data_IF_995422102177
#
_entry.id   IF_995422102177
#
_cell.length_a   1.000
_cell.length_b   1.000
_cell.length_c   1.000
_cell.angle_alpha   90.00
_cell.angle_beta   90.00
_cell.angle_gamma   90.00
#
_symmetry.space_group_name_H-M   'P 1'
#
loop_
_entity.id
_entity.type
_entity.pdbx_description
1 polymer ?
#
# COMPACT_ATOMS: atom_id res chain seq x y z
N UNK A 1 -27.25 11.92 31.68
CA UNK A 1 -25.31 11.89 31.05
C UNK A 1 -25.13 10.74 30.56
N UNK A 2 -24.41 10.92 28.79
CA UNK A 2 -24.55 9.63 28.47
C UNK A 2 -23.61 8.78 29.16
N UNK A 3 -22.83 7.62 28.63
CA UNK A 3 -21.51 7.02 28.38
C UNK A 3 -21.51 6.71 26.99
N UNK A 4 -21.30 7.36 26.23
CA UNK A 4 -20.34 6.73 25.21
C UNK A 4 -20.28 5.95 24.38
N UNK A 5 -21.26 5.80 22.94
CA UNK A 5 -20.98 4.87 21.67
C UNK A 5 -19.75 4.63 21.66
N UNK A 6 -18.83 4.26 22.09
CA UNK A 6 -17.30 3.42 21.43
C UNK A 6 -18.22 2.82 20.44
N UNK A 7 -17.47 3.14 18.98
CA UNK A 7 -17.02 2.48 17.60
C UNK A 7 -17.08 1.42 17.88
N UNK A 8 -18.37 0.67 17.78
CA UNK A 8 -18.63 -1.17 17.00
C UNK A 8 -18.31 -0.90 15.78
N UNK A 9 -16.83 -0.94 15.73
CA UNK A 9 -16.31 -1.40 14.30
C UNK A 9 -15.30 -2.28 14.40
N UNK A 10 -14.51 -2.22 15.10
CA UNK A 10 -13.15 -3.26 15.48
C UNK A 10 -13.79 -4.65 15.62
N UNK A 11 -14.55 -5.13 14.62
CA UNK A 11 -15.13 -6.81 14.91
C UNK A 11 -16.50 -7.25 14.00
N UNK A 12 -16.57 -6.57 12.48
CA UNK A 12 -17.57 -6.83 11.62
C UNK A 12 -16.92 -7.93 10.24
N UNK A 13 -15.27 -8.23 10.15
CA UNK A 13 -15.50 -9.17 9.15
C UNK A 13 -13.72 -10.32 9.60
N UNK A 14 -14.66 -10.78 10.84
CA UNK A 14 -13.70 -11.63 11.25
C UNK A 14 -13.87 -13.46 10.55
N UNK A 15 -13.96 -13.29 9.22
CA UNK A 15 -13.81 -14.55 8.41
C UNK A 15 -13.17 -14.08 6.98
N UNK A 16 -13.14 -12.55 6.46
CA UNK A 16 -12.60 -12.20 5.34
C UNK A 16 -10.64 -12.62 5.61
N UNK A 17 -10.56 -14.08 5.07
CA UNK A 17 -9.10 -14.80 5.27
C UNK A 17 -7.93 -13.24 4.28
N UNK A 18 -7.57 -13.13 4.91
CA UNK A 18 -6.33 -11.76 4.86
C UNK A 18 -5.37 -12.86 4.72
N UNK A 19 -4.49 -12.07 3.25
CA UNK A 19 -3.03 -12.56 3.03
C UNK A 19 -2.28 -11.47 2.68
N UNK A 20 -1.17 -11.56 2.89
CA UNK A 20 -0.12 -10.43 2.34
C UNK A 20 0.63 -11.06 0.97
N UNK A 21 1.00 -10.26 0.49
CA UNK A 21 1.32 -9.85 -0.58
C UNK A 21 3.08 -9.18 -0.41
N UNK A 22 4.05 -9.37 -1.29
CA UNK A 22 4.94 -9.23 -1.37
C UNK A 22 5.96 -8.25 -2.69
N UNK A 23 6.15 -6.96 -2.93
CA UNK A 23 6.46 -6.76 -3.82
C UNK A 23 8.20 -5.61 -3.74
N UNK A 24 8.84 -6.14 -4.49
CA UNK A 24 10.54 -5.29 -4.79
C UNK A 24 10.50 -4.13 -5.40
N UNK A 25 10.23 -2.81 -5.28
CA UNK A 25 10.75 -2.14 -6.55
C UNK A 25 11.78 -0.83 -5.67
N UNK A 26 12.33 -0.56 -6.95
CA UNK A 26 13.76 0.05 -7.22
C UNK A 26 13.78 1.25 -6.31
N UNK A 27 14.98 1.40 -5.68
CA UNK A 27 14.86 3.30 -4.82
C UNK A 27 14.76 4.09 -5.31
N UNK A 28 14.78 4.11 -6.62
CA UNK A 28 14.70 4.99 -7.69
C UNK A 28 13.42 5.58 -8.42
N UNK A 29 12.36 4.52 -8.17
CA UNK A 29 11.08 4.58 -7.97
C UNK A 29 10.46 4.35 -6.85
N UNK A 30 10.52 4.63 -5.60
CA UNK A 30 9.37 4.44 -4.83
C UNK A 30 9.28 5.96 -4.26
N UNK A 31 9.69 6.85 -4.47
CA UNK A 31 9.19 8.23 -4.48
C UNK A 31 8.00 8.60 -5.10
N UNK A 32 8.03 7.85 -6.47
CA UNK A 32 7.16 8.06 -7.39
C UNK A 32 5.48 7.42 -6.58
N UNK A 33 5.48 6.45 -6.23
CA UNK A 33 4.57 5.36 -5.23
C UNK A 33 4.29 6.36 -4.00
N UNK A 34 4.99 6.86 -3.22
CA UNK A 34 4.94 7.42 -1.72
C UNK A 34 4.86 8.84 -2.09
N UNK A 35 4.76 9.51 -3.08
CA UNK A 35 4.34 11.03 -3.28
C UNK A 35 5.06 11.70 -1.89
N UNK A 36 4.69 13.47 -2.86
CA UNK A 36 5.17 14.42 -1.39
C UNK A 36 3.88 14.25 -0.47
N UNK A 37 5.01 14.24 0.47
CA UNK A 37 4.50 13.70 2.02
C UNK A 37 3.69 12.60 2.43
N UNK A 38 3.71 11.18 1.40
CA UNK A 38 3.20 10.09 1.41
C UNK A 38 1.83 10.22 0.89
N UNK A 39 1.34 11.44 0.55
CA UNK A 39 -0.10 11.88 -0.15
C UNK A 39 -0.63 10.51 -1.32
N UNK A 40 0.39 10.02 -2.20
CA UNK A 40 -0.11 9.15 -3.02
C UNK A 40 -0.33 7.99 -2.24
N UNK A 41 0.72 7.42 -1.63
CA UNK A 41 0.48 5.94 -0.96
C UNK A 41 -0.46 5.62 0.12
N UNK A 42 -0.94 6.82 0.72
CA UNK A 42 -2.28 7.00 1.54
C UNK A 42 -3.47 7.01 0.66
N UNK A 43 -3.30 7.82 -0.47
CA UNK A 43 -4.83 7.31 -1.09
C UNK A 43 -4.92 6.19 -1.83
N UNK A 44 -3.36 4.83 -2.02
CA UNK A 44 -3.69 3.60 -2.54
C UNK A 44 -4.47 3.02 -1.19
N UNK A 45 -3.46 3.07 0.34
CA UNK A 45 -4.11 2.46 0.61
C UNK A 45 -5.68 2.90 0.91
N UNK A 46 -6.27 3.85 0.90
CA UNK A 46 -7.64 4.45 0.77
C UNK A 46 -8.30 3.63 0.51
N UNK A 47 -8.14 3.93 -1.67
CA UNK A 47 -8.72 3.60 -2.15
C UNK A 47 -8.91 1.55 -2.41
N UNK A 48 -7.43 1.04 -2.15
CA UNK A 48 -7.33 -0.54 -2.04
C UNK A 48 -8.69 -0.78 -0.47
N UNK A 49 -8.17 -0.14 0.95
CA UNK A 49 -8.76 -0.98 1.87
C UNK A 49 -7.34 -1.70 2.43
N UNK A 50 -6.33 -1.62 1.87
CA UNK A 50 -5.67 -2.83 2.02
C UNK A 50 -4.63 -1.93 3.23
N UNK A 51 -3.31 -2.62 3.59
CA UNK A 51 -2.43 -2.23 4.67
C UNK A 51 -1.20 -2.54 3.89
N UNK A 52 -0.51 -1.21 3.71
CA UNK A 52 0.64 -1.35 2.93
C UNK A 52 1.71 -0.95 4.08
N UNK A 53 2.70 -1.65 4.14
CA UNK A 53 4.17 -1.30 4.43
C UNK A 53 5.15 -1.19 3.55
N UNK A 54 6.10 -0.01 3.91
CA UNK A 54 6.98 0.15 3.10
C UNK A 54 8.21 0.09 3.69
N UNK A 55 9.19 -0.70 3.44
CA UNK A 55 10.47 -0.92 4.51
C UNK A 55 11.54 -0.05 4.50
N UNK A 56 12.15 -0.22 5.51
CA UNK A 56 13.16 1.17 5.57
C UNK A 56 14.34 0.60 4.35
N UNK A 57 15.22 2.05 3.91
CA UNK A 57 16.26 1.79 3.16
C UNK A 57 17.49 0.50 3.56
N UNK A 58 17.94 -0.43 3.08
CA UNK A 58 19.03 -0.80 3.71
C UNK A 58 20.47 -1.08 2.51
N UNK A 59 21.00 -0.95 3.43
CA UNK A 59 22.25 -0.06 2.68
C UNK A 59 23.05 -1.73 1.79
N UNK A 60 23.19 -0.95 1.17
CA UNK A 60 23.68 -2.10 -0.01
C UNK A 60 22.39 -2.81 -1.24
N UNK A 61 21.22 -2.51 -0.70
CA UNK A 61 19.82 -3.05 -1.49
C UNK A 61 19.85 -1.69 -2.90
N UNK A 62 19.45 -1.96 -3.86
CA UNK A 62 19.19 -1.35 -4.70
C UNK A 62 17.46 -1.24 -4.96
N UNK A 63 16.71 -2.50 -4.12
CA UNK A 63 15.41 -2.03 -4.10
C UNK A 63 14.81 -1.74 -2.13
N UNK A 64 13.55 -1.74 -2.50
CA UNK A 64 12.47 -1.89 -1.23
C UNK A 64 11.57 -2.76 -1.43
N UNK A 65 11.84 -3.25 -0.28
CA UNK A 65 10.55 -3.94 -0.13
C UNK A 65 9.15 -3.60 0.22
N UNK A 66 8.18 -3.81 -0.65
CA UNK A 66 6.94 -3.47 0.23
C UNK A 66 5.60 -4.37 0.45
N UNK A 67 5.36 -4.87 1.72
CA UNK A 67 4.27 -5.72 1.93
C UNK A 67 3.14 -5.10 1.94
N UNK A 68 1.80 -5.80 0.99
CA UNK A 68 0.69 -5.45 1.12
C UNK A 68 -0.03 -6.53 2.03
N UNK A 69 -1.02 -6.28 2.39
CA UNK A 69 -1.76 -7.35 3.64
C UNK A 69 -3.27 -6.78 3.34
N UNK A 70 -4.14 -7.62 3.30
CA UNK A 70 -5.50 -7.57 2.56
C UNK A 70 -6.28 -8.78 2.53
N UNK A 71 -7.64 -8.30 2.02
CA UNK A 71 -8.43 -9.65 0.93
C UNK A 71 -7.57 -9.53 -0.10
N UNK A 72 -8.00 -10.86 -1.05
CA UNK A 72 -7.46 -10.80 -2.20
C UNK A 72 -7.92 -9.57 -3.28
N UNK A 73 -8.97 -9.38 -2.79
CA UNK A 73 -9.47 -7.84 -3.87
C UNK A 73 -8.89 -6.64 -3.56
N UNK A 74 -8.22 -6.42 -2.40
CA UNK A 74 -8.01 -5.03 -1.56
C UNK A 74 -6.03 -5.33 -2.24
N UNK A 75 -5.58 -6.70 -2.20
CA UNK A 75 -4.31 -6.64 -3.02
C UNK A 75 -4.04 -6.34 -3.77
N UNK A 76 -5.04 -7.42 -4.74
CA UNK A 76 -5.43 -6.83 -6.27
C UNK A 76 -5.30 -5.30 -6.53
N UNK A 77 -6.01 -4.50 -6.18
CA UNK A 77 -6.02 -3.55 -6.66
C UNK A 77 -5.16 -2.87 -6.09
N UNK A 78 -4.50 -2.55 -4.77
CA UNK A 78 -3.02 -2.15 -4.00
C UNK A 78 -2.13 -2.76 -5.17
N UNK A 79 -2.08 -3.85 -6.19
CA UNK A 79 -1.14 -3.81 -6.73
C UNK A 79 -0.99 -3.19 -8.10
N UNK A 80 -2.13 -2.91 -8.27
CA UNK A 80 -2.97 -2.77 -9.96
C UNK A 80 -2.53 -0.71 -9.87
N UNK A 81 -2.73 -0.33 -8.68
CA UNK A 81 -2.80 1.30 -8.64
C UNK A 81 -0.81 1.27 -8.33
N UNK A 82 -0.38 0.53 -8.06
CA UNK A 82 0.82 0.87 -7.65
C UNK A 82 1.47 0.55 -9.28
N UNK A 83 1.45 -0.72 -9.91
CA UNK A 83 1.83 -0.92 -11.25
C UNK A 83 1.16 0.59 -12.35
N UNK A 84 0.27 1.03 -12.66
CA UNK A 84 0.37 2.16 -13.10
C UNK A 84 1.17 3.24 -12.46
N UNK A 85 1.57 3.59 -10.94
CA UNK A 85 2.08 4.21 -11.24
C UNK A 85 3.22 3.88 -11.84
N UNK A 86 4.08 3.61 -11.09
CA UNK A 86 5.63 2.20 -11.66
C UNK A 86 5.72 2.92 -13.24
N UNK A 87 4.56 2.51 -13.64
CA UNK A 87 4.78 2.35 -15.50
C UNK A 87 4.10 3.76 -16.02
N UNK A 88 3.95 5.00 -15.20
CA UNK A 88 4.07 6.01 -15.44
C UNK A 88 5.03 6.68 -15.44
N UNK A 89 6.08 6.62 -14.73
CA UNK A 89 7.24 7.09 -14.80
C UNK A 89 8.62 6.30 -15.77
N UNK A 90 8.31 5.14 -16.12
CA UNK A 90 9.12 4.59 -16.63
C UNK A 90 8.88 4.46 -18.49
N UNK A 91 7.15 5.24 -18.86
CA UNK A 91 7.02 5.60 -20.01
C UNK A 91 7.65 7.27 -20.48
N UNK A 92 8.34 7.77 -19.74
CA UNK A 92 8.37 8.80 -19.87
C UNK A 92 10.05 9.10 -20.62
N UNK A 93 10.82 8.01 -21.23
CA UNK A 93 12.10 8.64 -21.73
C UNK A 93 11.64 8.37 -23.05
N UNK A 94 11.58 9.58 -23.57
CA UNK A 94 11.43 9.46 -25.20
C UNK A 94 12.06 11.35 -25.61
#
# INVERSE_FOLDING_TARGET
>A
SSPEVKGYWAGLDASAQTSSHELTIPNDLIGCIIGRQGAKINEIRQMSGAQIKIANPVEGSTDRQVTITGSAASISLAQYLINVRLSSETGGMG
#
